data_IF_571570441133
#
_entry.id   IF_571570441133
#
_cell.length_a   1.000
_cell.length_b   1.000
_cell.length_c   1.000
_cell.angle_alpha   90.00
_cell.angle_beta   90.00
_cell.angle_gamma   90.00
#
_symmetry.space_group_name_H-M   'P 1'
#
loop_
_entity.id
_entity.type
_entity.pdbx_description
1 polymer ?
#
# COMPACT_ATOMS: atom_id res chain seq x y z
N UNK A 1 0.75 15.35 21.25
CA UNK A 1 1.14 16.49 21.37
C UNK A 1 1.39 17.55 19.88
N UNK A 2 1.97 16.68 18.41
CA UNK A 2 2.23 16.98 17.35
C UNK A 2 0.37 16.93 16.96
N UNK A 3 -0.34 16.03 16.64
CA UNK A 3 -1.89 16.30 15.97
C UNK A 3 -2.61 17.52 16.50
N UNK A 4 -2.80 18.07 17.98
CA UNK A 4 -3.36 19.27 18.65
C UNK A 4 -2.32 20.11 18.00
N UNK A 5 -1.15 20.28 17.35
CA UNK A 5 -0.44 21.20 16.83
C UNK A 5 -0.95 21.43 15.33
N UNK A 6 -0.74 20.16 14.41
CA UNK A 6 -1.55 20.14 13.39
C UNK A 6 -2.92 20.87 13.13
N UNK A 7 -3.96 19.99 14.20
CA UNK A 7 -5.38 20.73 14.00
C UNK A 7 -5.06 22.12 14.07
N UNK A 8 -4.48 22.47 15.02
CA UNK A 8 -4.38 24.13 14.98
C UNK A 8 -3.86 25.02 13.91
N UNK A 9 -3.01 24.39 13.28
CA UNK A 9 -2.12 24.92 11.72
C UNK A 9 -3.16 24.84 10.62
N UNK A 10 -4.15 23.30 10.83
CA UNK A 10 -5.09 23.23 9.58
C UNK A 10 -6.17 24.94 9.48
N UNK A 11 -6.04 25.14 8.17
CA UNK A 11 -7.39 26.16 8.04
C UNK A 11 -9.00 25.27 7.76
N UNK A 12 -9.71 26.24 7.51
CA UNK A 12 -11.54 25.65 7.63
C UNK A 12 -11.43 25.24 6.38
N UNK A 13 -10.73 25.18 5.07
CA UNK A 13 -11.11 24.58 3.66
C UNK A 13 -10.05 22.98 4.18
N UNK A 14 -9.43 22.90 5.36
CA UNK A 14 -8.76 21.79 5.27
C UNK A 14 -9.08 20.79 6.14
N UNK A 15 -9.14 19.62 5.89
CA UNK A 15 -9.80 18.70 6.66
C UNK A 15 -8.87 17.12 6.45
N UNK A 16 -7.98 17.07 7.57
CA UNK A 16 -7.54 15.62 7.41
C UNK A 16 -8.67 14.30 8.16
N UNK A 17 -8.48 13.37 7.53
CA UNK A 17 -9.21 12.14 7.96
C UNK A 17 -7.97 11.12 8.64
N UNK A 18 -7.69 10.32 9.47
CA UNK A 18 -7.38 9.82 10.42
C UNK A 18 -7.64 8.32 9.97
N UNK A 19 -7.10 7.41 9.51
CA UNK A 19 -7.53 5.61 9.19
C UNK A 19 -6.56 5.31 9.87
N UNK A 20 -6.83 5.25 11.41
CA UNK A 20 -5.93 4.27 12.60
C UNK A 20 -6.00 3.07 12.07
N UNK A 21 -5.06 2.22 12.97
CA UNK A 21 -5.01 0.48 12.64
C UNK A 21 -5.75 0.56 14.02
N UNK A 22 -6.80 -0.65 14.41
CA UNK A 22 -7.79 -1.22 14.75
C UNK A 22 -6.87 -0.62 16.62
N UNK A 23 -5.73 -0.90 17.10
CA UNK A 23 -4.94 -1.19 18.32
C UNK A 23 -4.74 0.14 18.60
N UNK A 24 -4.47 1.30 17.82
CA UNK A 24 -4.64 2.66 17.78
C UNK A 24 -5.53 3.58 17.66
N UNK A 25 -6.90 3.08 17.31
CA UNK A 25 -8.24 3.64 17.77
C UNK A 25 -8.49 4.46 18.97
N UNK A 26 -8.61 3.53 19.81
CA UNK A 26 -8.71 3.76 20.94
C UNK A 26 -7.79 5.07 21.66
N UNK A 27 -6.59 5.26 21.02
CA UNK A 27 -5.53 6.36 21.92
C UNK A 27 -5.65 7.62 21.13
N UNK A 28 -6.94 8.04 20.52
CA UNK A 28 -7.04 9.16 19.88
C UNK A 28 -8.33 9.50 20.09
N UNK A 29 -8.70 10.23 20.98
CA UNK A 29 -10.00 11.54 21.30
C UNK A 29 -10.37 12.01 20.24
N UNK A 30 -11.34 12.29 19.19
CA UNK A 30 -11.62 12.93 18.09
C UNK A 30 -12.33 14.19 18.27
N UNK A 31 -13.36 14.13 19.38
CA UNK A 31 -13.64 15.20 20.28
C UNK A 31 -13.15 16.44 20.44
N UNK A 32 -11.70 16.13 20.56
CA UNK A 32 -10.48 17.32 20.88
C UNK A 32 -10.42 18.00 19.81
N UNK A 33 -10.79 17.76 18.08
CA UNK A 33 -10.30 18.47 17.20
C UNK A 33 -11.35 18.79 16.24
N UNK A 34 -10.88 20.06 15.69
CA UNK A 34 -12.02 20.85 14.88
C UNK A 34 -11.95 20.49 13.32
N UNK A 35 -10.81 19.70 12.84
CA UNK A 35 -10.02 19.78 11.29
C UNK A 35 -9.50 18.21 10.99
N UNK A 36 -9.02 17.43 12.44
CA UNK A 36 -8.84 16.43 12.45
C UNK A 36 -9.98 15.30 12.74
N UNK A 37 -10.50 14.42 11.89
CA UNK A 37 -11.54 13.59 11.56
C UNK A 37 -10.80 12.24 11.88
N UNK A 38 -12.04 11.37 12.73
CA UNK A 38 -11.92 9.47 12.40
C UNK A 38 -12.03 9.18 10.76
N UNK A 39 -11.50 8.41 10.24
CA UNK A 39 -12.04 8.06 9.11
C UNK A 39 -13.55 6.98 9.31
N UNK A 40 -14.40 7.79 7.99
CA UNK A 40 -15.73 6.97 8.04
C UNK A 40 -16.14 5.81 7.96
N UNK A 41 -16.36 5.08 9.30
CA UNK A 41 -16.95 3.73 9.06
C UNK A 41 -17.66 2.94 8.45
N UNK A 42 -18.11 4.11 7.63
CA UNK A 42 -19.34 3.46 6.74
C UNK A 42 -19.13 3.76 5.23
N UNK A 43 -18.08 4.00 5.33
CA UNK A 43 -17.07 3.69 3.51
C UNK A 43 -16.17 3.28 3.45
N UNK A 44 -16.03 2.51 2.49
CA UNK A 44 -15.72 1.73 2.13
C UNK A 44 -13.81 2.60 1.77
N UNK A 45 -12.72 2.06 1.85
CA UNK A 45 -11.44 2.87 2.01
C UNK A 45 -11.06 3.81 0.68
N UNK A 46 -11.02 2.55 -0.48
CA UNK A 46 -10.86 2.93 -1.80
C UNK A 46 -12.22 4.20 -2.40
N UNK A 47 -12.99 3.68 -1.93
CA UNK A 47 -14.09 4.43 -2.42
C UNK A 47 -13.99 6.08 -1.93
N UNK A 48 -13.43 6.36 -0.80
CA UNK A 48 -12.97 7.36 -0.26
C UNK A 48 -11.39 7.96 -0.31
N UNK A 49 -10.68 6.95 -1.08
CA UNK A 49 -9.37 7.83 -1.26
C UNK A 49 -9.80 8.12 -2.94
N UNK A 50 -10.75 7.68 -3.72
CA UNK A 50 -11.27 8.43 -4.72
C UNK A 50 -11.84 9.69 -4.82
N UNK A 51 -12.58 10.13 -3.43
CA UNK A 51 -12.84 11.64 -3.16
C UNK A 51 -11.66 12.38 -2.92
N UNK A 52 -10.38 11.84 -2.22
CA UNK A 52 -9.42 12.49 -1.21
C UNK A 52 -8.46 13.49 -2.59
N UNK A 53 -8.46 14.76 -1.95
CA UNK A 53 -7.47 15.03 -2.43
C UNK A 53 -5.64 15.05 -2.68
N UNK A 54 -5.65 14.25 -1.22
CA UNK A 54 -4.19 14.44 -1.04
C UNK A 54 -3.91 12.98 -0.11
N UNK A 55 -3.45 12.34 -0.44
CA UNK A 55 -2.67 10.80 0.66
C UNK A 55 -1.91 11.49 1.36
N UNK A 56 -1.43 11.50 2.67
CA UNK A 56 -0.77 11.25 3.50
C UNK A 56 -0.51 9.77 3.92
N UNK A 57 0.85 8.99 3.59
CA UNK A 57 0.97 7.77 4.16
C UNK A 57 2.09 7.23 4.93
N UNK A 58 2.29 6.46 5.60
CA UNK A 58 3.93 6.17 5.80
C UNK A 58 4.19 4.61 5.03
N UNK A 59 4.41 3.61 5.29
CA UNK A 59 5.01 2.60 4.50
C UNK A 59 3.79 1.36 3.98
N UNK A 60 2.99 1.74 4.14
CA UNK A 60 1.71 1.46 3.95
C UNK A 60 1.93 1.11 2.22
N UNK A 61 1.50 0.24 1.76
CA UNK A 61 1.15 0.21 0.35
C UNK A 61 0.16 0.40 -0.32
N UNK A 62 -0.78 1.10 0.62
CA UNK A 62 -2.05 1.96 0.09
C UNK A 62 -1.91 2.79 -1.34
N UNK A 63 -0.31 3.59 -0.68
CA UNK A 63 0.11 4.47 -1.82
C UNK A 63 0.05 4.33 -3.58
N UNK A 64 0.62 3.03 -3.87
CA UNK A 64 0.20 2.31 -5.27
C UNK A 64 -1.03 2.67 -5.52
N UNK A 65 -1.69 2.15 -4.91
CA UNK A 65 -3.53 1.86 -5.20
C UNK A 65 -3.43 3.53 -5.40
N UNK A 66 -3.43 4.22 -4.80
CA UNK A 66 -3.57 5.99 -4.82
C UNK A 66 -2.88 6.61 -5.91
N UNK A 67 -1.61 6.30 -6.28
CA UNK A 67 -0.75 6.70 -7.16
C UNK A 67 -1.69 6.19 -8.75
N UNK A 68 -2.41 5.88 -9.00
CA UNK A 68 -3.58 5.38 -9.97
C UNK A 68 -4.50 6.82 -10.10
N UNK A 69 -5.06 6.90 -8.69
CA UNK A 69 -5.62 8.73 -9.06
C UNK A 69 -4.38 10.00 -9.60
N UNK A 70 -3.65 9.80 -9.48
CA UNK A 70 -2.02 10.85 -10.47
C UNK A 70 -2.74 11.81 -8.89
N UNK A 71 -3.37 12.12 -8.38
CA UNK A 71 -3.63 13.28 -7.23
C UNK A 71 -2.09 12.70 -6.19
N UNK A 72 -1.88 13.93 -5.40
CA UNK A 72 -0.67 14.40 -4.61
C UNK A 72 -0.63 12.73 -3.20
N UNK A 73 0.73 13.02 -3.26
CA UNK A 73 0.68 11.64 -2.18
C UNK A 73 2.38 12.77 -1.02
N UNK A 74 1.94 12.27 -0.12
CA UNK A 74 3.29 12.31 0.78
C UNK A 74 3.80 11.23 2.09
N UNK A 75 4.63 10.80 1.68
CA UNK A 75 5.39 10.21 2.58
C UNK A 75 5.54 10.44 3.85
N UNK A 76 5.06 10.16 5.44
CA UNK A 76 5.13 10.69 6.79
C UNK A 76 5.74 9.70 7.29
N UNK A 77 6.99 9.99 7.26
CA UNK A 77 8.10 9.09 7.68
C UNK A 77 9.07 8.96 8.87
N UNK A 78 8.59 9.70 10.23
CA UNK A 78 9.19 10.38 11.09
C UNK A 78 9.77 9.26 11.71
N UNK A 79 9.94 8.02 11.46
CA UNK A 79 10.41 6.64 12.21
C UNK A 79 11.00 6.49 11.14
N UNK A 80 11.42 6.47 10.28
CA UNK A 80 12.34 5.63 9.10
C UNK A 80 13.59 5.13 9.31
N UNK A 81 14.46 5.36 10.04
CA UNK A 81 15.53 4.09 10.39
C UNK A 81 15.04 3.56 11.39
N UNK A 82 13.82 3.51 12.33
CA UNK A 82 13.35 2.59 13.60
C UNK A 82 12.98 1.64 12.34
N UNK A 83 12.27 2.07 11.70
CA UNK A 83 11.20 1.13 10.82
C UNK A 83 11.95 -0.04 9.84
N UNK A 84 12.78 0.93 9.16
CA UNK A 84 14.06 -0.10 8.18
C UNK A 84 15.14 -1.11 8.70
N UNK A 85 15.32 -0.59 10.55
CA UNK A 85 16.07 -1.40 11.38
C UNK A 85 15.34 -3.12 11.42
N UNK A 86 14.15 -2.82 11.76
CA UNK A 86 12.92 -3.43 12.59
C UNK A 86 12.04 -4.70 11.62
N UNK A 87 11.83 -3.75 10.11
CA UNK A 87 10.75 -4.41 8.81
C UNK A 87 11.74 -4.72 8.18
N UNK A 88 12.63 -3.83 7.54
CA UNK A 88 12.64 -3.47 6.18
C UNK A 88 11.57 -2.99 5.51
N UNK A 89 12.03 -2.71 3.97
CA UNK A 89 10.93 -2.14 2.60
C UNK A 89 11.88 -3.29 1.22
N UNK A 90 10.63 -3.50 0.92
CA UNK A 90 11.42 -4.62 -0.23
C UNK A 90 11.72 -2.75 -1.79
N UNK A 91 11.38 -1.68 -1.72
CA UNK A 91 11.48 -0.69 -2.44
C UNK A 91 12.22 0.40 -1.66
N UNK A 92 13.43 0.91 -1.65
CA UNK A 92 13.81 1.96 -1.16
C UNK A 92 12.99 2.85 -1.02
N UNK A 93 12.86 3.67 0.28
CA UNK A 93 11.79 4.90 0.30
C UNK A 93 12.77 6.43 -1.03
N UNK A 94 14.04 6.02 -1.44
CA UNK A 94 14.41 6.78 -1.84
C UNK A 94 14.45 6.87 -3.26
N UNK A 95 13.83 5.38 -4.46
CA UNK A 95 13.59 5.26 -5.13
C UNK A 95 11.71 5.69 -5.78
N UNK A 96 11.22 6.27 -4.86
CA UNK A 96 9.92 6.54 -5.11
C UNK A 96 9.45 8.09 -5.16
N UNK A 97 8.90 8.62 -6.24
CA UNK A 97 9.41 10.17 -6.65
C UNK A 97 8.17 10.89 -5.69
N UNK A 98 7.99 10.52 -4.38
CA UNK A 98 6.49 10.88 -3.35
C UNK A 98 7.73 11.91 -2.29
N UNK A 99 7.60 12.78 -2.24
CA UNK A 99 8.12 13.85 -0.81
C UNK A 99 8.03 12.99 0.49
N UNK A 100 9.27 12.89 1.04
CA UNK A 100 9.36 12.30 2.33
C UNK A 100 9.12 13.42 3.43
N UNK A 101 8.18 13.89 4.50
CA UNK A 101 8.30 14.72 5.50
C UNK A 101 8.58 13.62 7.09
N UNK A 102 9.00 14.73 8.04
CA UNK A 102 9.03 13.81 9.23
C UNK A 102 8.50 14.46 10.16
N UNK A 103 8.39 15.69 10.27
CA UNK A 103 6.90 16.92 11.64
C UNK A 103 5.88 17.57 10.56
N UNK A 104 4.79 17.60 11.40
CA UNK A 104 4.20 18.02 10.97
C UNK A 104 3.95 19.44 10.48
N UNK A 105 4.90 20.06 10.58
CA UNK A 105 5.21 21.95 9.81
C UNK A 105 5.74 21.52 8.23
N UNK A 106 6.40 20.29 8.17
CA UNK A 106 7.14 20.25 7.23
C UNK A 106 5.87 19.31 6.16
N UNK A 107 4.77 18.48 7.09
CA UNK A 107 3.60 18.01 6.28
C UNK A 107 2.63 19.24 5.62
N UNK A 108 2.48 20.41 6.72
CA UNK A 108 1.47 20.96 6.08
C UNK A 108 1.74 22.06 5.05
N UNK A 109 3.55 22.43 4.96
CA UNK A 109 3.84 23.23 3.84
C UNK A 109 4.10 22.31 2.64
N UNK A 110 4.25 21.02 2.22
CA UNK A 110 4.01 20.26 1.78
C UNK A 110 2.67 20.00 1.25
N UNK A 111 1.57 19.76 1.82
CA UNK A 111 -0.26 19.63 1.62
C UNK A 111 -0.68 20.79 0.57
N UNK A 112 0.33 22.26 1.42
CA UNK A 112 0.15 23.28 0.91
C UNK A 112 0.46 23.62 -0.61
N UNK A 113 1.36 22.93 -0.36
CA UNK A 113 2.54 23.19 -2.06
C UNK A 113 1.82 22.32 -3.08
N UNK A 114 2.26 22.54 -4.59
CA UNK A 114 1.40 22.05 -5.56
C UNK A 114 2.01 21.04 -6.02
N UNK A 115 1.51 19.85 -6.66
CA UNK A 115 2.20 18.83 -7.03
C UNK A 115 3.03 18.90 -7.80
N UNK A 116 4.74 19.08 -6.97
CA UNK A 116 5.94 19.01 -8.27
C UNK A 116 7.13 18.05 -8.57
N UNK A 117 6.51 16.60 -7.94
CA UNK A 117 7.10 15.66 -8.71
C UNK A 117 6.33 14.74 -10.07
N UNK A 118 6.90 13.90 -10.97
CA UNK A 118 6.85 13.16 -11.88
C UNK A 118 6.54 11.91 -11.38
N UNK A 119 5.26 11.10 -11.15
CA UNK A 119 5.23 10.03 -10.56
C UNK A 119 4.84 8.65 -11.83
N UNK A 120 5.29 9.28 -13.51
CA UNK A 120 5.09 8.56 -14.86
C UNK A 120 5.98 6.94 -14.81
N UNK A 121 6.82 7.23 -14.55
CA UNK A 121 8.03 6.07 -14.47
C UNK A 121 7.59 4.95 -13.34
N UNK A 122 6.85 5.86 -12.12
CA UNK A 122 6.84 4.79 -10.90
C UNK A 122 5.29 3.79 -11.21
N UNK A 123 3.97 4.88 -11.97
CA UNK A 123 2.95 3.94 -12.67
C UNK A 123 3.57 3.10 -13.35
N UNK A 124 4.14 3.52 -14.55
CA UNK A 124 5.03 2.28 -15.46
C UNK A 124 5.51 0.95 -15.39
N UNK A 125 6.02 1.23 -13.91
CA UNK A 125 6.85 0.24 -13.45
C UNK A 125 5.81 -0.30 -12.47
N UNK A 126 4.92 -0.24 -11.73
CA UNK A 126 4.15 -0.99 -10.65
C UNK A 126 2.90 -0.83 -10.61
N UNK A 127 2.07 -0.20 -11.63
CA UNK A 127 1.00 0.15 -11.88
C UNK A 127 0.74 -0.19 -13.61
N UNK A 128 1.39 -1.08 -14.32
CA UNK A 128 1.17 -0.63 -15.61
C UNK A 128 -0.39 -1.68 -15.90
N UNK A 129 -1.07 -1.90 -15.09
CA UNK A 129 -2.23 -2.46 -15.64
C UNK A 129 -3.31 -1.96 -15.10
N UNK A 130 -3.51 -1.55 -13.89
CA UNK A 130 -4.16 -0.70 -12.98
C UNK A 130 -5.20 0.37 -13.66
N UNK A 131 -6.60 -0.13 -14.17
CA UNK A 131 -6.92 0.24 -14.83
C UNK A 131 -8.64 -0.01 -14.26
N UNK A 132 -9.85 0.84 -14.97
CA UNK A 132 -11.29 0.49 -14.75
C UNK A 132 -11.64 -0.79 -15.28
N UNK A 133 -11.01 -1.39 -16.11
CA UNK A 133 -11.23 -2.56 -16.52
C UNK A 133 -10.51 -3.78 -16.20
N UNK A 134 -9.18 -3.82 -15.23
CA UNK A 134 -8.40 -4.58 -15.03
C UNK A 134 -9.51 -5.75 -14.29
N UNK A 135 -10.28 -5.89 -13.43
CA UNK A 135 -10.97 -7.12 -12.95
C UNK A 135 -11.87 -7.52 -13.66
N UNK A 136 -12.18 -7.09 -15.14
CA UNK A 136 -12.96 -7.40 -15.99
C UNK A 136 -12.21 -8.32 -16.76
N UNK A 137 -10.91 -7.62 -17.45
CA UNK A 137 -9.70 -8.42 -18.04
C UNK A 137 -9.38 -9.48 -17.27
N UNK A 138 -9.31 -9.72 -16.34
CA UNK A 138 -8.58 -10.86 -15.54
C UNK A 138 -9.95 -12.16 -15.43
N UNK A 139 -11.14 -11.50 -15.49
CA UNK A 139 -12.45 -12.60 -14.87
C UNK A 139 -12.56 -12.95 -16.38
N UNK A 140 -12.56 -12.12 -17.53
CA UNK A 140 -12.84 -12.45 -19.31
C UNK A 140 -11.40 -13.75 -19.40
N UNK A 141 -10.42 -13.34 -19.44
CA UNK A 141 -9.34 -14.00 -19.64
C UNK A 141 -9.33 -15.47 -18.66
N UNK A 142 -9.17 -15.60 -17.34
CA UNK A 142 -8.80 -16.49 -16.88
C UNK A 142 -9.94 -17.49 -16.54
N UNK A 143 -11.06 -16.81 -16.07
CA UNK A 143 -12.37 -17.78 -15.85
C UNK A 143 -13.18 -18.09 -17.26
N UNK A 144 -13.44 -16.96 -17.93
CA UNK A 144 -14.32 -17.01 -19.29
C UNK A 144 -13.11 -17.51 -20.63
N UNK A 145 -12.09 -17.98 -20.24
CA UNK A 145 -11.20 -18.01 -21.35
C UNK A 145 -10.65 -17.28 -22.65
N UNK A 146 -11.49 -15.91 -22.60
CA UNK A 146 -11.19 -14.94 -23.83
C UNK A 146 -10.09 -14.07 -23.91
N UNK A 147 -9.40 -14.87 -24.93
CA UNK A 147 -8.09 -13.79 -25.03
C UNK A 147 -7.98 -11.90 -25.07
N UNK A 148 -8.12 -11.46 -23.69
CA UNK A 148 -7.99 -10.24 -23.38
C UNK A 148 -6.89 -9.03 -23.34
N UNK A 149 -5.73 -10.09 -24.32
CA UNK A 149 -4.32 -9.65 -24.32
C UNK A 149 -3.36 -9.25 -23.20
N UNK A 150 -3.37 -10.22 -21.57
CA UNK A 150 -3.11 -10.15 -20.88
C UNK A 150 -1.79 -10.79 -21.22
N UNK A 151 -0.80 -10.72 -20.40
CA UNK A 151 0.79 -11.31 -20.63
C UNK A 151 0.36 -12.65 -20.05
N UNK A 152 0.40 -14.11 -20.27
CA UNK A 152 0.93 -15.08 -19.95
C UNK A 152 1.91 -15.62 -19.90
N UNK A 153 2.48 -16.28 -18.92
CA UNK A 153 3.49 -17.34 -19.00
C UNK A 153 3.08 -18.76 -18.40
N UNK A 154 3.70 -19.78 -19.82
CA UNK A 154 3.39 -20.97 -19.24
C UNK A 154 4.59 -21.28 -17.96
N UNK A 155 3.45 -22.68 -17.13
CA UNK A 155 4.59 -22.89 -16.42
C UNK A 155 5.27 -23.76 -17.07
N UNK A 156 6.69 -24.54 -16.12
CA UNK A 156 7.81 -25.34 -16.85
C UNK A 156 6.78 -26.48 -16.86
N UNK A 157 6.66 -27.08 -18.52
CA UNK A 157 6.70 -28.38 -18.64
C UNK A 157 7.54 -29.45 -19.15
N UNK A 158 7.82 -29.79 -17.63
CA UNK A 158 9.48 -30.86 -17.41
C UNK A 158 8.78 -32.62 -17.19
N UNK A 159 7.66 -32.43 -17.64
CA UNK A 159 6.74 -34.06 -17.08
C UNK A 159 6.60 -34.00 -15.61
N UNK A 160 6.93 -32.61 -14.54
CA UNK A 160 6.55 -32.98 -13.35
C UNK A 160 5.24 -32.33 -12.91
N UNK A 161 4.36 -32.43 -11.84
CA UNK A 161 3.28 -31.86 -11.22
C UNK A 161 3.70 -30.55 -10.59
N UNK A 162 3.10 -29.33 -11.39
CA UNK A 162 3.49 -27.88 -10.56
C UNK A 162 2.55 -27.84 -9.60
N UNK A 163 3.24 -27.61 -7.85
CA UNK A 163 2.46 -27.31 -6.87
C UNK A 163 2.80 -26.03 -6.36
N UNK A 164 2.09 -25.41 -6.39
CA UNK A 164 1.72 -23.88 -5.85
C UNK A 164 1.08 -24.25 -4.19
N UNK A 165 2.42 -23.88 -3.10
CA UNK A 165 2.23 -23.35 -2.32
C UNK A 165 2.30 -22.38 -1.58
N UNK A 166 0.83 -21.69 -0.96
CA UNK A 166 0.48 -20.54 -0.52
C UNK A 166 0.88 -20.36 1.62
N UNK A 167 1.50 -19.96 2.19
CA UNK A 167 2.56 -19.66 3.21
C UNK A 167 1.70 -18.68 4.09
N UNK A 168 1.67 -18.29 3.31
CA UNK A 168 1.14 -16.76 3.58
C UNK A 168 2.48 -15.88 4.51
N UNK A 169 2.78 -15.53 5.67
CA UNK A 169 4.07 -15.32 6.35
C UNK A 169 4.91 -16.13 6.55
N UNK A 170 6.02 -16.13 6.30
CA UNK A 170 7.38 -17.02 6.50
C UNK A 170 8.16 -16.89 7.32
N UNK A 171 7.25 -16.16 8.61
CA UNK A 171 8.67 -15.82 9.79
C UNK A 171 8.88 -16.85 10.50
N UNK A 172 9.63 -16.61 11.15
CA UNK A 172 10.23 -17.83 12.10
C UNK A 172 9.80 -18.48 13.08
N UNK A 173 8.85 -19.15 12.73
CA UNK A 173 7.83 -20.18 13.34
C UNK A 173 7.77 -21.29 13.39
N UNK A 174 6.89 -21.87 14.07
CA UNK A 174 6.32 -23.43 13.95
C UNK A 174 5.39 -23.46 12.10
N UNK A 175 5.06 -23.07 11.86
CA UNK A 175 4.59 -22.98 10.71
C UNK A 175 5.39 -23.00 9.46
N UNK A 176 5.94 -21.93 9.37
CA UNK A 176 7.48 -21.93 8.11
C UNK A 176 8.44 -23.30 8.58
N UNK A 177 8.79 -23.82 9.87
CA UNK A 177 9.66 -24.66 10.21
C UNK A 177 8.76 -25.97 9.76
N UNK A 178 7.77 -26.25 10.21
CA UNK A 178 6.53 -27.53 8.99
C UNK A 178 6.55 -27.47 7.76
N UNK A 179 6.47 -26.30 7.46
CA UNK A 179 6.66 -25.87 5.39
C UNK A 179 7.52 -26.67 5.09
N UNK A 180 8.72 -26.22 5.65
CA UNK A 180 10.07 -26.53 5.74
C UNK A 180 10.60 -27.84 5.52
N UNK A 181 10.15 -28.51 6.41
CA UNK A 181 9.88 -29.80 6.67
C UNK A 181 9.25 -30.67 5.23
N UNK A 182 7.96 -30.53 5.42
CA UNK A 182 7.33 -30.59 4.34
C UNK A 182 8.37 -30.92 2.69
N UNK A 183 8.68 -30.15 2.71
CA UNK A 183 9.28 -29.02 1.24
C UNK A 183 10.57 -29.99 0.74
N UNK A 184 11.65 -30.35 2.29
CA UNK A 184 12.79 -31.58 2.30
C UNK A 184 12.04 -32.84 2.05
N UNK A 185 10.84 -33.20 2.43
CA UNK A 185 10.39 -34.57 2.27
C UNK A 185 9.71 -34.73 0.92
N UNK A 186 9.53 -33.44 0.13
CA UNK A 186 9.08 -34.22 -1.34
C UNK A 186 9.56 -34.77 -2.30
N UNK A 187 9.25 -35.34 -3.19
CA UNK A 187 9.81 -36.19 -3.90
C UNK A 187 9.70 -35.27 -5.53
N UNK A 188 11.10 -34.57 -5.32
CA UNK A 188 11.50 -33.32 -6.88
C UNK A 188 11.38 -34.17 -7.93
N UNK A 189 11.47 -35.60 -8.05
CA UNK A 189 11.65 -36.21 -9.19
C UNK A 189 10.18 -36.14 -9.78
N UNK A 190 9.40 -36.08 -9.50
CA UNK A 190 7.93 -36.04 -9.49
C UNK A 190 6.88 -34.71 -9.63
N UNK A 191 7.80 -33.57 -8.71
CA UNK A 191 7.41 -32.32 -8.58
C UNK A 191 8.07 -31.34 -8.74
N UNK A 192 7.42 -30.20 -8.78
CA UNK A 192 8.17 -28.62 -9.31
C UNK A 192 7.79 -27.77 -7.98
#
# INVERSE_FOLDING_TARGET
QSLYALDKELNGNEVLYLNLHPVSQSTVNFGDFKNIKPFPSNLDTYDFLNIADCLVSDYSSVFFDFACTKKKIILFTFDKEEYLRDRGLYISLDELPYPQVSDYKALLDEMRAEKNYDDTEFLQKFCPYDNINSSKQLCDQIILGKDCGLKTESMPNNGKENVLIFAGNLAPNGVTASLRNLLTLLDKSERN
#
